data_IF_757435946161
#
_entry.id   IF_757435946161
#
_cell.length_a   1.000
_cell.length_b   1.000
_cell.length_c   1.000
_cell.angle_alpha   90.00
_cell.angle_beta   90.00
_cell.angle_gamma   90.00
#
_symmetry.space_group_name_H-M   'P 1'
#
loop_
_entity.id
_entity.type
_entity.pdbx_description
1 polymer ?
#
# COMPACT_ATOMS: atom_id res chain seq x y z
N UNK A 1 8.73 -8.66 14.49
CA UNK A 1 7.78 -9.88 15.17
C UNK A 1 9.16 -10.91 14.32
N UNK A 2 10.07 -12.07 14.88
CA UNK A 2 10.81 -12.89 14.09
C UNK A 2 10.12 -13.70 13.52
N UNK A 3 9.90 -13.75 12.35
CA UNK A 3 9.07 -15.19 11.88
C UNK A 3 9.50 -16.82 12.45
N UNK A 4 8.55 -17.54 12.46
CA UNK A 4 9.30 -19.32 12.88
C UNK A 4 10.57 -19.30 11.48
N UNK A 5 10.40 -18.81 10.25
CA UNK A 5 11.52 -19.04 9.40
C UNK A 5 12.58 -18.43 10.07
N UNK A 6 13.02 -16.99 9.89
CA UNK A 6 13.70 -16.66 10.32
C UNK A 6 14.64 -17.00 11.54
N UNK A 7 13.96 -17.62 12.65
CA UNK A 7 14.25 -18.61 13.83
C UNK A 7 15.03 -19.74 13.26
N UNK A 8 14.35 -20.67 12.32
CA UNK A 8 15.13 -21.46 11.80
C UNK A 8 16.52 -21.11 10.91
N UNK A 9 16.49 -20.35 9.80
CA UNK A 9 17.32 -19.57 9.38
C UNK A 9 18.97 -19.47 10.43
N UNK A 10 18.62 -18.69 11.80
CA UNK A 10 19.58 -18.55 12.56
C UNK A 10 20.10 -19.17 13.39
N UNK A 11 19.20 -21.06 13.42
CA UNK A 11 19.89 -21.94 13.99
C UNK A 11 20.83 -22.84 13.06
N UNK A 12 20.48 -22.03 11.67
CA UNK A 12 21.25 -23.09 10.72
C UNK A 12 22.61 -22.26 10.43
N UNK A 13 22.82 -21.20 11.38
CA UNK A 13 23.83 -20.39 11.01
C UNK A 13 24.03 -19.17 10.18
N UNK A 14 22.87 -18.74 9.39
CA UNK A 14 22.67 -18.60 8.35
C UNK A 14 22.34 -16.91 8.87
N UNK A 15 23.41 -16.11 8.68
CA UNK A 15 22.95 -14.46 8.99
C UNK A 15 21.80 -14.04 7.55
N UNK A 16 20.83 -13.76 8.18
CA UNK A 16 19.84 -12.58 7.11
C UNK A 16 20.24 -11.20 7.23
N UNK A 17 20.80 -10.48 6.13
CA UNK A 17 21.02 -9.14 5.79
C UNK A 17 19.59 -8.79 4.84
N UNK A 18 18.96 -7.48 5.25
CA UNK A 18 18.40 -7.22 4.81
C UNK A 18 19.14 -5.81 4.11
N UNK A 19 18.56 -5.30 2.66
CA UNK A 19 19.37 -4.03 1.89
C UNK A 19 18.50 -3.27 2.07
N UNK A 20 19.49 -2.25 2.53
CA UNK A 20 18.96 -0.61 3.22
C UNK A 20 18.65 0.20 2.10
N UNK A 21 19.06 -0.34 0.84
CA UNK A 21 18.53 0.53 -0.68
C UNK A 21 18.38 -0.73 -1.74
N UNK A 22 17.04 -1.23 -1.86
CA UNK A 22 16.82 -2.35 -2.65
C UNK A 22 16.66 -1.96 -4.25
N UNK A 23 16.54 -0.32 -4.31
CA UNK A 23 16.36 0.35 -5.15
C UNK A 23 17.71 0.47 -5.79
N UNK A 24 19.13 0.19 -5.90
CA UNK A 24 20.21 0.62 -6.01
C UNK A 24 20.69 -0.82 -7.05
N UNK A 25 19.95 -2.12 -6.88
CA UNK A 25 20.08 -3.23 -7.55
C UNK A 25 19.40 -3.17 -9.32
N UNK A 26 20.39 -3.03 -9.72
CA UNK A 26 20.15 -3.00 -11.53
C UNK A 26 19.73 -4.78 -11.57
N UNK A 27 18.66 -5.24 -12.29
CA UNK A 27 18.14 -6.61 -12.54
C UNK A 27 16.67 -6.68 -12.62
N UNK A 28 16.37 -7.76 -13.07
CA UNK A 28 15.02 -7.84 -12.96
C UNK A 28 13.86 -8.26 -11.98
N UNK A 29 14.12 -7.69 -10.70
CA UNK A 29 13.46 -7.29 -9.43
C UNK A 29 13.69 -6.02 -9.17
N UNK A 30 13.33 -4.76 -9.90
CA UNK A 30 12.56 -3.59 -10.34
C UNK A 30 11.14 -3.75 -10.04
N UNK A 31 10.43 -3.43 -9.03
CA UNK A 31 8.97 -3.06 -8.88
C UNK A 31 8.83 -1.99 -10.18
N UNK A 32 7.91 -1.80 -11.09
CA UNK A 32 7.82 -0.89 -11.81
C UNK A 32 6.39 -0.45 -11.46
N UNK A 33 6.57 1.04 -11.50
CA UNK A 33 4.94 1.66 -11.62
C UNK A 33 4.62 2.05 -12.52
N UNK A 34 3.40 1.70 -12.74
CA UNK A 34 2.80 1.57 -14.32
C UNK A 34 2.55 3.50 -14.50
N UNK A 35 2.67 3.78 -15.50
CA UNK A 35 2.39 5.59 -15.73
C UNK A 35 1.12 5.89 -14.76
N UNK A 36 0.19 5.20 -15.39
CA UNK A 36 -1.62 5.30 -15.36
C UNK A 36 -1.45 4.99 -13.62
N UNK A 37 -0.45 4.79 -12.76
CA UNK A 37 -1.53 4.15 -11.54
C UNK A 37 -1.49 5.45 -10.95
N UNK A 38 -2.87 5.76 -10.38
CA UNK A 38 -2.90 7.11 -9.30
C UNK A 38 -3.28 6.64 -7.76
N UNK A 39 -2.95 5.11 -7.66
CA UNK A 39 -3.62 4.97 -6.46
C UNK A 39 -2.46 3.64 -6.03
N UNK A 40 -1.55 3.69 -5.14
CA UNK A 40 -0.60 2.51 -4.31
C UNK A 40 -1.46 2.29 -2.97
N UNK A 41 -1.61 1.37 -3.12
CA UNK A 41 -2.65 0.41 -1.43
C UNK A 41 -1.31 -0.22 -0.74
N UNK A 42 -1.05 -0.46 0.21
CA UNK A 42 -0.04 -1.35 0.82
C UNK A 42 -0.65 -2.06 2.15
N UNK A 43 -0.06 -3.25 2.07
CA UNK A 43 -0.92 -4.07 3.20
C UNK A 43 0.22 -5.20 3.48
N UNK A 44 0.21 -5.70 4.78
CA UNK A 44 1.36 -7.05 4.57
C UNK A 44 0.57 -8.46 3.73
N UNK A 45 -0.82 -7.87 3.53
CA UNK A 45 -1.43 -9.58 2.33
C UNK A 45 -2.62 -8.58 1.80
N UNK A 46 -2.12 -8.05 0.41
CA UNK A 46 -2.88 -6.96 -0.35
C UNK A 46 -4.32 -8.00 -0.58
N UNK A 47 -5.30 -7.04 -0.26
CA UNK A 47 -6.87 -8.40 -0.54
C UNK A 47 -6.75 -7.83 -2.28
N UNK A 48 -7.56 -8.87 -2.77
CA UNK A 48 -8.08 -8.83 -4.40
C UNK A 48 -9.14 -7.90 -4.28
N UNK A 49 -8.42 -6.82 -5.73
CA UNK A 49 -9.08 -5.36 -6.12
C UNK A 49 -11.12 -5.79 -6.38
N UNK A 50 -11.47 -6.90 -6.36
CA UNK A 50 -12.66 -7.23 -6.29
C UNK A 50 -13.16 -7.71 -5.37
N UNK A 51 -12.45 -7.74 -3.96
CA UNK A 51 -13.43 -7.50 -2.98
C UNK A 51 -14.34 -6.25 -2.70
N UNK A 52 -15.41 -6.90 -2.39
CA UNK A 52 -16.99 -6.04 -2.50
C UNK A 52 -16.50 -4.58 -1.80
N UNK A 53 -15.80 -4.80 -0.68
CA UNK A 53 -15.80 -3.38 0.32
C UNK A 53 -14.30 -2.37 -0.89
N UNK A 54 -13.66 -3.13 -1.29
CA UNK A 54 -12.52 -2.56 -2.18
C UNK A 54 -12.93 -2.20 -3.28
N UNK A 55 -14.15 -3.05 -4.24
CA UNK A 55 -14.46 -2.23 -5.36
C UNK A 55 -15.26 -1.17 -4.85
N UNK A 56 -16.23 -0.64 -3.65
CA UNK A 56 -16.95 0.39 -3.18
C UNK A 56 -16.31 1.71 -3.34
N UNK A 57 -14.93 1.43 -2.22
CA UNK A 57 -13.70 2.40 -2.09
C UNK A 57 -13.27 3.22 -3.14
N UNK A 58 -13.17 2.08 -4.09
CA UNK A 58 -12.33 2.27 -5.32
C UNK A 58 -13.29 3.35 -5.80
N UNK A 59 -14.36 3.35 -6.02
CA UNK A 59 -15.87 3.25 -7.33
C UNK A 59 -15.99 4.83 -6.07
N UNK A 60 -15.97 4.86 -4.76
CA UNK A 60 -15.96 6.19 -4.66
C UNK A 60 -14.66 6.79 -4.42
N UNK A 61 -13.52 6.48 -4.69
CA UNK A 61 -12.32 7.51 -5.23
C UNK A 61 -12.50 7.95 -6.64
N UNK A 62 -13.41 7.32 -7.53
CA UNK A 62 -13.24 7.20 -8.86
C UNK A 62 -12.54 6.76 -9.70
N UNK A 63 -11.58 5.51 -8.91
CA UNK A 63 -10.63 4.97 -9.61
C UNK A 63 -11.14 3.82 -10.33
N UNK A 64 -10.58 3.21 -11.54
CA UNK A 64 -11.01 1.86 -12.55
C UNK A 64 -9.45 1.00 -11.49
N UNK A 65 -9.40 -0.35 -11.46
CA UNK A 65 -8.64 -1.30 -11.02
C UNK A 65 -7.34 -1.01 -11.92
N UNK A 66 -7.57 -0.83 -13.05
CA UNK A 66 -6.50 -0.66 -13.62
C UNK A 66 -4.87 0.82 -13.64
N UNK A 67 -5.88 1.72 -12.31
CA UNK A 67 -5.07 2.73 -12.24
C UNK A 67 -4.85 2.16 -10.48
N UNK A 68 -4.90 1.47 -10.17
CA UNK A 68 -4.42 0.93 -8.72
C UNK A 68 -3.66 -0.14 -8.58
N UNK A 69 -2.03 0.03 -8.21
CA UNK A 69 -1.08 -0.73 -7.82
C UNK A 69 -1.46 -1.73 -6.26
N UNK A 70 -1.58 -2.71 -6.33
CA UNK A 70 -1.36 -3.43 -4.99
C UNK A 70 0.29 -3.52 -4.51
N UNK A 71 0.83 -3.47 -3.20
CA UNK A 71 1.72 -3.94 -3.06
C UNK A 71 1.87 -4.00 -1.48
N UNK A 72 3.58 -5.16 -1.46
CA UNK A 72 3.69 -5.09 -0.13
C UNK A 72 4.53 -3.83 0.90
N UNK A 73 4.85 -3.86 2.03
CA UNK A 73 6.09 -3.05 2.24
C UNK A 73 7.47 -3.01 2.15
N UNK A 74 7.31 -4.33 1.84
CA UNK A 74 9.03 -4.73 1.06
C UNK A 74 9.40 -3.99 -0.47
N UNK A 75 7.68 -4.37 -1.26
CA UNK A 75 7.98 -4.16 -2.61
C UNK A 75 7.65 -2.48 -2.48
N UNK A 76 7.23 -2.11 -1.46
CA UNK A 76 7.18 -0.48 -1.45
C UNK A 76 8.11 0.19 -1.40
N UNK A 77 9.39 -0.40 -0.74
CA UNK A 77 10.85 0.18 -0.45
C UNK A 77 11.50 0.11 -2.14
N UNK A 78 11.30 -0.80 -2.82
CA UNK A 78 11.63 -0.90 -3.76
C UNK A 78 11.09 -0.04 -5.12
N UNK A 79 10.17 1.04 -4.66
CA UNK A 79 9.46 1.57 -5.89
C UNK A 79 10.17 3.35 -5.82
N UNK A 80 10.46 4.36 -6.14
CA UNK A 80 10.76 5.34 -6.31
C UNK A 80 10.43 6.11 -5.16
N UNK A 81 11.60 6.98 -4.23
CA UNK A 81 11.87 7.47 -3.66
C UNK A 81 10.64 8.67 -3.81
N UNK A 82 10.47 9.50 -4.80
CA UNK A 82 9.10 10.08 -4.61
C UNK A 82 7.88 9.28 -5.67
N UNK A 83 6.68 9.12 -5.11
CA UNK A 83 5.40 8.73 -5.81
C UNK A 83 4.76 9.55 -6.11
N UNK A 84 4.40 10.18 -7.76
CA UNK A 84 3.42 10.93 -8.45
C UNK A 84 1.84 10.30 -7.84
N UNK A 85 1.58 9.56 -6.87
CA UNK A 85 0.17 9.30 -6.84
C UNK A 85 -0.05 9.13 -5.79
N UNK A 86 -1.66 9.07 -4.76
CA UNK A 86 -1.79 8.89 -3.91
C UNK A 86 -1.23 7.31 -3.56
N UNK A 87 -1.04 7.52 -2.00
CA UNK A 87 -1.50 5.90 -0.88
C UNK A 87 -2.36 5.81 -0.21
N UNK A 88 -2.94 4.69 0.02
CA UNK A 88 -3.42 4.17 1.48
C UNK A 88 -2.89 3.05 1.90
N UNK A 89 -2.28 3.21 3.35
CA UNK A 89 -1.86 2.25 3.75
C UNK A 89 -3.10 1.25 5.03
N UNK A 90 -2.80 -0.08 4.41
CA UNK A 90 -4.19 -0.53 5.22
C UNK A 90 -3.20 -2.10 5.91
N UNK A 91 -3.35 -1.12 7.05
CA UNK A 91 -2.75 -1.72 8.60
C UNK A 91 -1.44 -1.86 8.27
N UNK A 92 -1.10 -1.09 7.83
CA UNK A 92 0.24 -1.12 7.80
C UNK A 92 0.72 0.46 8.04
N UNK A 93 2.22 1.11 8.53
CA UNK A 93 2.43 2.24 9.04
C UNK A 93 3.97 2.34 7.44
N UNK A 94 4.45 3.49 6.96
CA UNK A 94 5.24 3.66 6.23
C UNK A 94 5.63 5.16 6.33
N UNK A 95 7.14 5.69 6.09
CA UNK A 95 7.52 6.55 5.65
C UNK A 95 7.42 7.30 4.16
N UNK A 96 7.09 6.26 3.38
CA UNK A 96 7.21 6.76 2.26
C UNK A 96 6.31 8.07 1.63
N UNK A 97 6.93 8.65 0.87
CA UNK A 97 6.40 9.92 0.61
C UNK A 97 5.25 10.22 -0.71
N UNK A 98 4.37 9.74 -0.67
CA UNK A 98 3.14 10.00 -2.13
C UNK A 98 2.97 11.39 -2.01
N UNK A 99 2.38 11.28 -3.45
CA UNK A 99 2.12 13.18 -4.05
C UNK A 99 0.81 13.23 -4.27
N UNK A 100 0.84 14.01 -2.93
CA UNK A 100 -0.91 14.72 -2.45
C UNK A 100 -1.61 13.84 -1.65
N UNK A 101 -1.70 12.82 -1.02
CA UNK A 101 -2.30 11.96 -0.04
C UNK A 101 -1.68 10.59 0.33
N UNK A 102 -1.91 10.71 1.59
CA UNK A 102 -1.76 9.13 2.12
C UNK A 102 -2.63 9.00 2.85
N UNK A 103 -3.84 8.07 2.64
CA UNK A 103 -4.61 7.61 3.26
C UNK A 103 -4.15 6.27 4.89
N UNK A 104 -4.86 6.09 5.66
CA UNK A 104 -4.19 5.37 6.95
C UNK A 104 -5.55 4.49 6.94
N UNK A 105 -5.74 3.36 6.92
CA UNK A 105 -6.36 2.65 7.65
C UNK A 105 -5.94 1.61 8.53
N UNK A 106 -7.26 0.99 9.31
CA UNK A 106 -6.80 -0.47 9.65
C UNK A 106 -6.77 -1.70 8.62
N UNK A 107 -6.38 -2.82 9.29
CA UNK A 107 -6.20 -4.30 8.40
C UNK A 107 -7.26 -4.58 7.67
N UNK A 108 -7.45 -5.30 6.22
CA UNK A 108 -8.39 -5.56 5.49
C UNK A 108 -9.72 -6.07 6.65
N UNK A 109 -8.90 -7.17 6.93
CA UNK A 109 -10.24 -7.69 8.38
C UNK A 109 -11.08 -6.84 8.86
N UNK A 110 -10.04 -5.98 9.85
CA UNK A 110 -10.74 -4.96 10.31
C UNK A 110 -12.05 -3.99 9.86
N UNK A 111 -11.31 -3.76 8.87
CA UNK A 111 -12.16 -2.43 8.00
C UNK A 111 -13.10 -3.62 7.64
N UNK A 112 -13.37 -4.59 7.02
CA UNK A 112 -14.66 -5.40 7.09
C UNK A 112 -15.15 -5.26 8.40
N UNK A 113 -14.76 -5.53 9.45
CA UNK A 113 -15.76 -6.04 10.76
C UNK A 113 -16.13 -4.45 11.38
N UNK A 114 -15.58 -3.64 11.01
CA UNK A 114 -15.88 -2.75 12.02
C UNK A 114 -16.24 -1.68 11.03
N UNK A 115 -17.52 -0.89 11.72
CA UNK A 115 -18.11 0.10 11.36
C UNK A 115 -17.58 1.92 11.75
N UNK A 116 -16.90 1.62 12.66
CA UNK A 116 -15.93 2.79 13.40
C UNK A 116 -14.89 2.92 12.05
N UNK A 117 -14.18 1.69 11.78
CA UNK A 117 -12.96 2.11 10.77
C UNK A 117 -13.27 2.30 9.37
N UNK A 118 -14.69 1.98 9.05
CA UNK A 118 -14.87 2.36 7.75
C UNK A 118 -15.39 3.88 8.08
N UNK A 119 -15.72 4.54 8.95
CA UNK A 119 -15.99 5.74 9.06
C UNK A 119 -15.02 6.68 9.16
N UNK A 120 -14.00 6.28 9.69
CA UNK A 120 -12.55 6.97 9.56
C UNK A 120 -12.19 7.12 8.19
N UNK A 121 -11.73 6.00 7.32
CA UNK A 121 -11.45 6.15 6.20
C UNK A 121 -12.03 6.88 5.69
N UNK A 122 -13.15 7.35 5.42
CA UNK A 122 -14.29 8.14 4.60
C UNK A 122 -14.06 9.30 5.09
N UNK A 123 -13.86 9.14 6.33
CA UNK A 123 -13.66 10.40 7.15
C UNK A 123 -12.17 11.41 6.42
N UNK A 124 -11.12 10.56 6.23
CA UNK A 124 -10.25 10.85 5.91
C UNK A 124 -10.04 11.12 4.60
N UNK A 125 -10.75 10.47 3.63
CA UNK A 125 -11.40 10.72 2.06
C UNK A 125 -11.94 12.24 1.77
N UNK A 126 -12.79 12.50 3.08
CA UNK A 126 -13.43 13.73 2.50
C UNK A 126 -12.66 15.00 3.13
N UNK A 127 -11.30 14.96 4.05
CA UNK A 127 -10.53 16.20 4.25
C UNK A 127 -9.60 15.83 3.02
N UNK A 128 -9.32 14.89 2.26
CA UNK A 128 -8.01 15.25 0.95
C UNK A 128 -9.10 15.40 -0.16
N UNK A 129 -10.68 15.89 -0.40
CA UNK A 129 -11.21 15.53 -1.96
C UNK A 129 -10.88 16.65 -2.54
N UNK A 130 -9.71 17.23 -2.37
CA UNK A 130 -9.18 18.52 -3.38
C UNK A 130 -8.69 17.80 -4.00
N UNK A 131 -7.59 16.92 -3.28
CA UNK A 131 -6.20 16.12 -3.75
C UNK A 131 -6.68 14.53 -4.62
N UNK A 132 -7.93 14.07 -3.90
CA UNK A 132 -8.63 12.51 -4.47
C UNK A 132 -9.12 12.81 -5.39
N UNK A 133 -9.74 13.75 -5.55
CA UNK A 133 -11.04 14.56 -6.85
C UNK A 133 -10.32 15.39 -7.39
N UNK A 134 -9.98 15.34 -8.78
CA UNK A 134 -9.62 16.10 -9.65
C UNK A 134 -10.87 16.16 -10.43
N UNK A 135 -11.90 17.41 -10.19
CA UNK A 135 -12.83 17.93 -10.79
C UNK A 135 -12.86 18.11 -12.20
N UNK A 136 -13.14 17.55 -12.97
CA UNK A 136 -13.07 17.77 -14.65
C UNK A 136 -13.26 19.27 -14.99
#
# INVERSE_FOLDING_TARGET
MTSRRDWFLQQMGIKQYQLRRPRVLQGEIAVTLAPETQLIIVAETPPGLHEPLMRDVLHTLNLQPAQVMTVTPDQLQMLPETLHCAGWLLGVESEQTFNGVALTSASFNELISSGAAKRALWQQMCNHDSHLFSHP
#
